data_IF_402653446332
#
_entry.id   IF_402653446332
#
_cell.length_a   1.000
_cell.length_b   1.000
_cell.length_c   1.000
_cell.angle_alpha   90.00
_cell.angle_beta   90.00
_cell.angle_gamma   90.00
#
_symmetry.space_group_name_H-M   'P 1'
#
loop_
_entity.id
_entity.type
_entity.pdbx_description
1 polymer ?
#
# COMPACT_ATOMS: atom_id res chain seq x y z
N UNK A 1 -19.12 19.82 -8.92
CA UNK A 1 -18.19 19.23 -7.70
C UNK A 1 -17.57 17.84 -7.96
N UNK A 2 -17.18 17.81 -9.02
CA UNK A 2 -16.96 16.34 -9.93
C UNK A 2 -14.93 16.17 -10.03
N UNK A 3 -14.69 17.24 -9.82
CA UNK A 3 -13.36 17.75 -10.26
C UNK A 3 -11.90 17.10 -9.72
N UNK A 4 -12.07 17.39 -8.01
CA UNK A 4 -11.07 16.70 -7.13
C UNK A 4 -11.05 14.66 -7.25
N UNK A 5 -12.06 14.63 -7.62
CA UNK A 5 -12.23 13.30 -7.50
C UNK A 5 -11.60 12.15 -8.28
N UNK A 6 -11.69 12.66 -9.61
CA UNK A 6 -10.87 12.38 -11.11
C UNK A 6 -8.69 12.72 -10.72
N UNK A 7 -8.89 13.52 -10.11
CA UNK A 7 -7.28 14.51 -10.12
C UNK A 7 -6.91 12.58 -8.61
N UNK A 8 -7.47 12.19 -7.98
CA UNK A 8 -7.43 11.15 -6.96
C UNK A 8 -6.80 9.92 -7.90
N UNK A 9 -7.72 9.34 -8.93
CA UNK A 9 -8.16 8.47 -9.42
C UNK A 9 -7.28 8.07 -10.99
N UNK A 10 -6.82 9.54 -11.27
CA UNK A 10 -5.87 9.94 -12.22
C UNK A 10 -3.98 9.75 -12.33
N UNK A 11 -4.20 10.19 -11.02
CA UNK A 11 -2.21 10.38 -10.66
C UNK A 11 -2.13 8.74 -10.87
N UNK A 12 -1.10 8.73 -11.73
CA UNK A 12 -0.39 7.58 -12.24
C UNK A 12 0.24 6.81 -10.68
N UNK A 13 -0.23 6.09 -10.26
CA UNK A 13 0.20 5.79 -9.26
C UNK A 13 1.82 5.56 -8.76
N UNK A 14 2.56 5.57 -9.20
CA UNK A 14 3.79 6.20 -8.88
C UNK A 14 3.99 7.24 -9.87
N UNK A 15 3.72 8.38 -9.40
CA UNK A 15 4.58 9.56 -10.19
C UNK A 15 5.95 9.75 -9.54
N UNK A 16 6.90 8.86 -9.53
CA UNK A 16 8.40 9.20 -9.90
C UNK A 16 8.70 11.01 -10.53
N UNK A 17 8.24 11.77 -10.13
CA UNK A 17 9.10 13.32 -10.54
C UNK A 17 9.89 13.71 -9.99
N UNK A 18 10.83 13.42 -9.72
CA UNK A 18 12.18 14.01 -9.30
C UNK A 18 13.01 13.81 -10.43
N UNK A 19 13.69 14.47 -11.48
CA UNK A 19 14.23 14.20 -12.53
C UNK A 19 14.59 12.73 -13.15
N UNK A 20 13.76 12.12 -13.98
CA UNK A 20 14.13 11.15 -15.35
C UNK A 20 15.27 12.09 -16.41
N UNK A 21 16.18 11.51 -16.09
CA UNK A 21 17.69 11.38 -17.21
C UNK A 21 16.99 11.49 -18.30
N UNK A 22 16.91 12.02 -19.30
CA UNK A 22 16.50 11.78 -20.91
C UNK A 22 17.04 10.88 -21.57
N UNK A 23 18.54 9.97 -21.17
CA UNK A 23 18.90 8.93 -21.83
C UNK A 23 17.80 7.94 -21.58
N UNK A 24 17.57 7.37 -20.89
CA UNK A 24 16.45 6.38 -20.22
C UNK A 24 15.09 6.33 -21.02
N UNK A 25 15.00 7.52 -21.65
CA UNK A 25 13.60 6.80 -22.41
C UNK A 25 13.45 6.31 -24.07
N UNK A 26 14.97 6.00 -24.18
CA UNK A 26 15.17 4.97 -25.76
C UNK A 26 14.17 3.78 -25.36
N UNK A 27 13.61 2.96 -24.94
CA UNK A 27 12.84 1.95 -24.68
C UNK A 27 11.62 1.63 -24.66
N UNK A 28 10.83 1.07 -26.19
CA UNK A 28 9.57 0.99 -26.68
C UNK A 28 8.58 0.75 -25.40
N UNK A 29 7.87 1.86 -25.05
CA UNK A 29 6.77 2.09 -24.57
C UNK A 29 5.91 1.36 -25.21
N UNK A 30 5.68 0.13 -24.50
CA UNK A 30 4.14 -0.56 -24.90
C UNK A 30 3.42 0.27 -24.00
N UNK A 31 2.57 1.25 -24.71
CA UNK A 31 1.23 1.28 -23.93
C UNK A 31 0.33 0.83 -23.95
N UNK A 32 -0.58 0.01 -22.54
CA UNK A 32 -1.38 0.13 -22.31
C UNK A 32 -2.24 0.86 -22.51
N UNK A 33 -3.07 1.11 -23.61
CA UNK A 33 -4.49 2.01 -23.50
C UNK A 33 -5.29 1.94 -21.97
N UNK A 34 -5.87 2.51 -21.28
CA UNK A 34 -6.44 2.94 -20.29
C UNK A 34 -8.25 2.76 -20.53
N UNK A 35 -8.36 2.89 -22.21
CA UNK A 35 -9.31 2.48 -22.05
C UNK A 35 -9.74 0.97 -22.89
N UNK A 36 -8.92 0.02 -22.21
CA UNK A 36 -9.13 -1.33 -22.57
C UNK A 36 -9.91 -1.66 -21.06
N UNK A 37 -9.47 -1.06 -19.65
CA UNK A 37 -10.28 -1.45 -18.76
C UNK A 37 -11.81 -0.71 -18.12
N UNK A 38 -11.65 0.31 -19.22
CA UNK A 38 -13.39 0.86 -19.17
C UNK A 38 -14.15 0.61 -20.21
N UNK A 39 -13.62 0.04 -21.57
CA UNK A 39 -13.99 -0.94 -22.28
C UNK A 39 -15.15 -2.46 -22.04
N UNK A 40 -14.32 -2.66 -20.90
CA UNK A 40 -14.68 -4.04 -20.42
C UNK A 40 -16.32 -3.99 -19.57
N UNK A 41 -16.35 -2.82 -19.15
CA UNK A 41 -17.55 -2.76 -18.08
C UNK A 41 -18.52 -1.83 -19.06
N UNK A 42 -18.33 -1.19 -20.55
CA UNK A 42 -19.02 -0.19 -21.00
C UNK A 42 -19.66 -1.20 -22.45
N UNK A 43 -19.07 -2.08 -22.59
CA UNK A 43 -19.18 -3.03 -24.20
C UNK A 43 -20.40 -4.36 -24.01
N UNK A 44 -20.83 -4.39 -22.69
CA UNK A 44 -22.37 -5.46 -22.64
C UNK A 44 -23.74 -4.90 -22.71
N UNK A 45 -23.49 -3.83 -23.31
CA UNK A 45 -24.79 -3.13 -24.00
C UNK A 45 -25.04 -2.33 -25.36
N UNK A 46 -24.59 -2.87 -26.13
CA UNK A 46 -25.24 -2.78 -27.33
C UNK A 46 -25.97 -3.77 -28.76
N UNK A 47 -26.96 -4.74 -28.06
CA UNK A 47 -27.74 -5.27 -28.75
C UNK A 47 -29.13 -4.21 -28.68
N UNK A 48 -29.28 -4.75 -30.58
CA UNK A 48 -30.26 -3.57 -31.01
C UNK A 48 -32.12 -3.79 -30.08
N UNK A 49 -32.68 -3.16 -30.63
CA UNK A 49 -33.94 -3.39 -29.61
C UNK A 49 -34.48 -4.28 -30.67
N UNK A 50 -34.71 -5.30 -30.36
CA UNK A 50 -36.22 -6.26 -30.57
C UNK A 50 -36.82 -6.49 -29.57
N UNK A 51 -38.32 -5.98 -29.56
CA UNK A 51 -38.69 -5.38 -28.07
C UNK A 51 -39.56 -6.47 -27.59
N UNK A 52 -39.19 -6.28 -26.04
CA UNK A 52 -39.60 -6.76 -25.38
C UNK A 52 -39.14 -6.37 -24.29
N UNK A 53 -39.56 -5.32 -22.89
CA UNK A 53 -39.08 -4.52 -22.24
C UNK A 53 -38.97 -5.54 -20.84
N UNK A 54 -37.97 -6.40 -21.28
CA UNK A 54 -37.56 -7.72 -19.84
C UNK A 54 -36.40 -6.07 -19.31
N UNK A 55 -36.82 -5.79 -17.90
CA UNK A 55 -35.90 -5.04 -17.16
C UNK A 55 -34.58 -5.35 -17.30
N UNK A 56 -33.49 -5.41 -17.75
CA UNK A 56 -32.20 -5.69 -16.99
C UNK A 56 -32.04 -6.50 -15.75
N UNK A 57 -32.22 -7.86 -15.77
CA UNK A 57 -32.52 -8.48 -14.09
C UNK A 57 -30.69 -8.38 -13.63
N UNK A 58 -31.26 -7.76 -12.66
CA UNK A 58 -30.06 -7.45 -11.61
C UNK A 58 -29.05 -8.72 -11.60
N UNK A 59 -28.13 -8.79 -10.86
CA UNK A 59 -27.38 -10.29 -10.93
C UNK A 59 -27.74 -10.69 -9.34
N UNK A 60 -28.28 -12.12 -9.43
CA UNK A 60 -28.87 -12.63 -8.67
C UNK A 60 -28.31 -13.18 -7.15
N UNK A 61 -28.76 -13.37 -6.10
CA UNK A 61 -27.79 -13.65 -5.19
C UNK A 61 -26.60 -14.70 -5.26
N UNK A 62 -27.12 -15.45 -6.07
CA UNK A 62 -26.34 -16.91 -6.67
C UNK A 62 -24.98 -16.22 -7.20
N UNK A 63 -25.47 -15.29 -8.14
CA UNK A 63 -24.21 -15.14 -8.90
C UNK A 63 -23.26 -13.85 -7.90
N UNK A 64 -23.89 -12.91 -7.13
CA UNK A 64 -23.61 -12.38 -6.13
C UNK A 64 -22.09 -13.41 -5.46
N UNK A 65 -22.63 -14.37 -4.86
CA UNK A 65 -22.10 -15.19 -3.71
C UNK A 65 -20.80 -15.97 -4.69
N UNK A 66 -21.06 -16.00 -6.00
CA UNK A 66 -20.20 -16.60 -6.87
C UNK A 66 -18.92 -15.47 -7.12
N UNK A 67 -19.24 -14.30 -7.23
CA UNK A 67 -18.65 -13.03 -7.70
C UNK A 67 -17.16 -13.12 -6.02
N UNK A 68 -18.67 -13.23 -4.62
CA UNK A 68 -17.93 -13.14 -3.94
C UNK A 68 -16.88 -14.26 -3.54
N UNK A 69 -16.80 -15.17 -3.57
CA UNK A 69 -15.94 -16.42 -3.82
C UNK A 69 -15.04 -16.41 -4.35
N UNK A 70 -15.06 -15.94 -5.85
CA UNK A 70 -13.68 -15.48 -6.89
C UNK A 70 -12.79 -14.26 -5.86
N UNK A 71 -13.69 -13.65 -5.38
CA UNK A 71 -12.97 -12.27 -4.62
C UNK A 71 -11.90 -12.45 -3.86
N UNK A 72 -12.90 -13.31 -3.03
CA UNK A 72 -12.57 -13.92 -1.53
C UNK A 72 -10.91 -14.63 -2.01
N UNK A 73 -10.98 -15.38 -2.66
CA UNK A 73 -10.02 -16.23 -3.15
C UNK A 73 -8.70 -15.09 -3.19
N UNK A 74 -8.82 -14.33 -4.01
CA UNK A 74 -7.57 -13.54 -4.57
C UNK A 74 -7.62 -12.89 -3.49
N UNK A 75 -8.35 -12.42 -3.10
CA UNK A 75 -8.43 -10.92 -2.10
C UNK A 75 -7.14 -11.93 -0.84
N UNK A 76 -7.59 -13.00 -0.87
CA UNK A 76 -6.86 -14.08 0.42
C UNK A 76 -5.00 -13.84 0.18
N UNK A 77 -4.92 -14.81 -1.26
CA UNK A 77 -3.72 -14.65 -1.46
C UNK A 77 -2.96 -13.29 -1.64
N UNK A 78 -3.54 -12.05 -1.76
CA UNK A 78 -3.01 -10.78 -2.33
C UNK A 78 -2.42 -10.06 -0.50
N UNK A 79 -3.32 -10.57 0.28
CA UNK A 79 -2.92 -10.26 1.87
C UNK A 79 -2.14 -11.03 2.46
N UNK A 80 -2.31 -12.20 1.91
CA UNK A 80 -0.69 -13.30 2.76
C UNK A 80 0.81 -12.38 2.03
N UNK A 81 0.45 -12.11 0.65
CA UNK A 81 1.71 -11.62 0.17
C UNK A 81 2.07 -10.27 0.61
N UNK A 82 0.72 -9.64 1.14
CA UNK A 82 1.33 -8.38 1.48
C UNK A 82 1.45 -8.07 2.85
N UNK A 83 1.03 -9.43 3.61
CA UNK A 83 1.60 -9.69 4.97
C UNK A 83 3.15 -9.64 4.54
N UNK A 84 3.75 -10.82 4.04
CA UNK A 84 4.85 -11.35 3.91
C UNK A 84 5.99 -10.06 3.41
N UNK A 85 5.57 -8.93 2.49
CA UNK A 85 6.19 -8.24 2.20
C UNK A 85 6.03 -6.74 3.14
N UNK A 86 5.38 -6.75 3.50
CA UNK A 86 5.44 -5.88 4.86
C UNK A 86 6.08 -6.27 6.12
N UNK A 87 6.08 -7.28 6.35
CA UNK A 87 6.95 -7.79 7.71
C UNK A 87 8.66 -7.48 6.86
N UNK A 88 8.83 -8.51 6.01
CA UNK A 88 10.22 -7.29 5.53
C UNK A 88 10.51 -6.28 5.08
N UNK A 89 9.33 -5.55 4.81
CA UNK A 89 10.06 -3.46 4.62
C UNK A 89 10.04 -3.35 6.63
N UNK A 90 9.53 -3.96 7.14
CA UNK A 90 9.55 -3.04 8.54
C UNK A 90 10.71 -3.88 8.97
N UNK A 91 11.25 -4.93 8.63
CA UNK A 91 12.70 -5.76 9.36
C UNK A 91 13.63 -4.82 9.01
N UNK A 92 13.53 -4.19 7.34
CA UNK A 92 14.78 -3.79 6.37
C UNK A 92 14.68 -2.37 6.81
N UNK A 93 13.26 -1.99 7.23
CA UNK A 93 13.16 -0.94 7.88
C UNK A 93 13.97 -0.43 9.44
N UNK A 94 14.27 -1.53 10.52
CA UNK A 94 14.80 -1.97 11.75
C UNK A 94 16.27 -1.85 11.44
N UNK A 95 16.37 -2.46 10.40
CA UNK A 95 18.21 -2.32 10.11
C UNK A 95 18.30 -1.00 9.60
N UNK A 96 18.31 -0.46 8.78
CA UNK A 96 18.33 1.16 8.16
C UNK A 96 18.28 1.70 9.65
N UNK A 97 17.20 1.93 10.62
CA UNK A 97 17.07 2.70 11.20
C UNK A 97 18.66 2.45 12.28
N UNK A 98 18.57 1.34 12.23
CA UNK A 98 19.58 1.02 12.97
C UNK A 98 21.22 1.57 12.69
N UNK A 99 21.53 0.76 11.05
CA UNK A 99 22.94 1.69 10.22
C UNK A 99 22.87 2.63 10.89
N UNK A 100 21.77 3.49 10.55
CA UNK A 100 21.83 5.11 10.30
C UNK A 100 21.56 5.67 12.36
N UNK A 101 21.01 4.96 12.95
CA UNK A 101 21.11 5.96 14.23
C UNK A 101 21.09 5.32 15.38
N UNK A 102 22.06 4.17 15.51
CA UNK A 102 22.25 3.48 16.59
C UNK A 102 21.64 3.00 17.58
N UNK A 103 20.08 2.97 17.27
CA UNK A 103 19.23 3.12 18.65
C UNK A 103 19.48 4.12 19.49
N UNK A 104 19.65 5.47 18.53
CA UNK A 104 19.42 6.34 19.22
C UNK A 104 20.86 7.63 19.67
N UNK A 105 21.67 6.34 19.01
CA UNK A 105 23.68 7.06 18.89
C UNK A 105 23.30 8.64 18.29
N UNK A 106 24.61 9.44 18.69
CA UNK A 106 25.14 10.39 17.62
C UNK A 106 25.40 10.10 16.18
N UNK A 107 25.52 11.12 15.57
CA UNK A 107 26.24 11.31 14.41
C UNK A 107 27.41 10.56 14.09
N UNK A 108 28.12 10.52 14.64
CA UNK A 108 29.85 10.64 14.59
C UNK A 108 29.79 9.04 15.51
N UNK A 109 29.32 8.61 15.95
CA UNK A 109 28.77 7.14 16.85
C UNK A 109 27.68 5.84 15.90
N UNK A 110 27.25 6.27 15.44
CA UNK A 110 26.11 5.45 14.88
C UNK A 110 26.60 4.28 13.85
N UNK A 111 26.23 2.76 13.85
CA UNK A 111 27.19 1.36 13.31
C UNK A 111 27.66 2.47 11.35
N UNK A 112 26.91 2.87 10.88
CA UNK A 112 27.24 3.22 9.93
C UNK A 112 28.71 3.88 9.80
N UNK A 113 29.11 4.83 10.53
CA UNK A 113 30.04 5.88 10.59
C UNK A 113 31.68 5.16 11.24
N UNK A 114 30.89 4.13 12.36
CA UNK A 114 32.03 3.15 12.71
C UNK A 114 32.08 1.95 11.31
N UNK A 115 31.91 1.73 10.37
CA UNK A 115 31.79 0.56 9.53
C UNK A 115 31.25 -0.57 10.34
N UNK A 116 30.80 -0.72 11.24
CA UNK A 116 29.73 -2.08 11.95
C UNK A 116 27.97 -2.17 11.32
N UNK A 117 27.53 -1.34 10.34
CA UNK A 117 26.30 -1.41 9.51
C UNK A 117 25.96 -3.07 9.68
N UNK A 118 24.96 -3.81 9.87
CA UNK A 118 24.40 -4.72 9.18
C UNK A 118 24.77 -4.76 8.00
N UNK A 119 24.33 -6.04 6.92
CA UNK A 119 24.95 -6.07 5.71
C UNK A 119 25.89 -5.05 4.91
N UNK A 120 26.99 -4.43 5.91
CA UNK A 120 27.88 -3.77 5.08
C UNK A 120 27.40 -2.53 4.88
N UNK A 121 26.33 -1.77 4.90
CA UNK A 121 26.00 -0.67 4.27
C UNK A 121 27.03 0.40 4.49
N UNK A 122 28.01 0.77 3.39
CA UNK A 122 28.50 1.89 3.22
C UNK A 122 27.95 3.37 3.09
N UNK A 123 26.69 3.50 2.74
CA UNK A 123 25.97 4.33 2.49
C UNK A 123 24.84 4.72 3.55
N UNK A 124 26.34 6.05 4.48
CA UNK A 124 25.16 6.60 5.63
C UNK A 124 24.36 7.45 5.24
N UNK A 125 23.79 7.95 4.23
CA UNK A 125 22.79 8.43 3.49
C UNK A 125 22.57 8.52 2.07
N UNK A 126 21.33 8.82 1.51
CA UNK A 126 20.69 8.63 0.55
C UNK A 126 19.46 7.64 0.36
N UNK A 127 18.83 7.26 -0.62
CA UNK A 127 17.81 6.86 -0.76
C UNK A 127 18.00 5.05 -0.89
N UNK A 128 17.76 4.22 0.38
CA UNK A 128 18.13 2.86 0.40
C UNK A 128 17.13 2.15 -0.54
N UNK A 129 17.86 1.71 -1.90
CA UNK A 129 17.26 1.33 -3.03
C UNK A 129 16.28 -0.35 -2.67
N UNK A 130 17.23 -1.18 -1.88
CA UNK A 130 16.51 -1.88 -1.32
C UNK A 130 15.22 -2.44 -0.48
N UNK A 131 15.10 -1.07 0.62
CA UNK A 131 14.02 -0.75 0.98
C UNK A 131 13.20 0.07 0.13
N UNK A 132 13.21 1.00 -1.15
CA UNK A 132 12.10 1.51 -1.56
C UNK A 132 12.08 0.69 -2.62
N UNK A 133 12.36 -0.80 -3.26
CA UNK A 133 11.56 -1.74 -3.80
C UNK A 133 10.87 -2.32 -3.01
N UNK A 134 11.18 -3.03 -1.75
CA UNK A 134 10.54 -3.82 -1.57
C UNK A 134 9.23 -2.64 -0.74
N UNK A 135 8.96 -1.55 -0.08
CA UNK A 135 8.11 -0.86 0.47
C UNK A 135 6.81 -0.64 -0.94
N UNK A 136 7.69 -0.55 -2.41
CA UNK A 136 6.73 -0.16 -3.40
C UNK A 136 5.91 -1.81 -3.77
N UNK A 137 6.84 -2.34 -3.75
CA UNK A 137 6.06 -3.99 -3.61
C UNK A 137 5.04 -4.29 -2.78
N UNK A 138 5.47 -3.61 -1.73
CA UNK A 138 4.26 -4.35 -0.62
C UNK A 138 3.20 -2.83 -0.66
N UNK A 139 3.53 -1.58 -1.72
CA UNK A 139 2.39 -0.37 -1.10
C UNK A 139 1.25 -1.13 -2.64
N UNK A 140 1.95 -1.88 -4.11
CA UNK A 140 1.13 -2.42 -4.61
C UNK A 140 0.61 -3.72 -4.43
N UNK A 141 1.04 -4.37 -3.41
CA UNK A 141 -0.23 -5.51 -2.85
C UNK A 141 -1.26 -5.01 -1.85
N UNK A 142 -0.33 -4.08 -1.17
CA UNK A 142 -1.44 -3.61 0.03
C UNK A 142 -2.40 -2.84 -1.14
N UNK A 143 -2.07 -2.17 -1.28
CA UNK A 143 -3.80 -0.96 -2.61
C UNK A 143 -4.44 -1.79 -3.02
N UNK A 144 -3.69 -2.85 -3.73
CA UNK A 144 -4.37 -3.95 -4.62
C UNK A 144 -5.67 -4.99 -3.53
N UNK A 145 -5.17 -5.25 -2.31
CA UNK A 145 -5.88 -6.16 -1.59
C UNK A 145 -7.22 -5.26 -0.93
N UNK A 146 -6.46 -3.82 -0.43
CA UNK A 146 -7.63 -3.30 -0.57
C UNK A 146 -8.30 -2.80 -1.47
N UNK A 147 -8.40 -2.23 -2.44
CA UNK A 147 -9.54 -1.93 -3.58
C UNK A 147 -9.92 -3.45 -3.90
N UNK A 148 -10.05 -4.50 -3.79
CA UNK A 148 -10.24 -5.83 -3.68
C UNK A 148 -11.47 -5.82 -2.43
N UNK A 149 -11.63 -5.49 -1.34
CA UNK A 149 -12.01 -5.37 -0.24
C UNK A 149 -13.14 -4.65 -0.57
N UNK A 150 -13.41 -3.38 -1.64
CA UNK A 150 -14.77 -3.12 -1.74
C UNK A 150 -15.00 -3.69 -2.75
N UNK A 151 -14.61 -3.93 -3.59
CA UNK A 151 -15.58 -5.40 -4.33
C UNK A 151 -16.09 -6.30 -4.36
N UNK A 152 -15.72 -6.33 -2.94
CA UNK A 152 -16.51 -7.85 -2.11
C UNK A 152 -17.51 -7.49 -1.74
N UNK A 153 -18.69 -8.21 -2.85
CA UNK A 153 -20.59 -8.09 -2.35
C UNK A 153 -20.28 -9.19 -1.21
N UNK A 154 -21.41 -8.38 -0.63
CA UNK A 154 -22.07 -9.03 1.00
C UNK A 154 -23.59 -9.23 0.70
N UNK A 155 -24.23 -10.03 -0.02
CA UNK A 155 -25.85 -10.14 -0.41
C UNK A 155 -26.22 -10.49 0.87
N UNK A 156 -25.56 -11.67 1.65
CA UNK A 156 -26.21 -12.27 2.67
C UNK A 156 -26.14 -11.12 4.34
N UNK A 157 -25.57 -10.27 4.51
CA UNK A 157 -25.15 -9.25 5.00
C UNK A 157 -24.83 -9.75 5.94
N UNK A 158 -23.62 -10.69 6.47
CA UNK A 158 -22.88 -11.78 6.93
C UNK A 158 -22.16 -10.62 7.96
N UNK A 159 -22.17 -9.23 7.79
CA UNK A 159 -21.24 -8.54 8.82
C UNK A 159 -22.80 -8.11 9.76
N UNK A 160 -23.48 -8.05 9.19
CA UNK A 160 -24.66 -7.80 10.25
C UNK A 160 -25.13 -9.04 11.40
N UNK A 161 -25.62 -8.74 12.57
CA UNK A 161 -26.02 -9.63 13.50
C UNK A 161 -24.91 -9.77 14.80
N UNK A 162 -25.29 -10.55 15.45
CA UNK A 162 -24.66 -10.73 16.61
C UNK A 162 -23.71 -12.00 16.57
N UNK A 163 -23.14 -12.65 15.73
CA UNK A 163 -22.37 -13.84 15.49
C UNK A 163 -21.19 -13.39 15.92
N UNK A 164 -20.43 -14.32 16.41
CA UNK A 164 -18.70 -14.11 16.71
C UNK A 164 -18.78 -13.52 15.18
N UNK A 165 -18.45 -14.52 14.44
CA UNK A 165 -18.10 -14.12 12.80
C UNK A 165 -18.56 -12.79 12.03
N UNK A 166 -19.51 -12.07 12.43
CA UNK A 166 -20.32 -10.90 12.33
C UNK A 166 -19.07 -10.11 12.60
N UNK A 167 -19.11 -10.57 14.29
CA UNK A 167 -18.02 -9.45 15.46
C UNK A 167 -16.73 -9.30 14.48
N UNK A 168 -16.14 -10.80 14.38
CA UNK A 168 -15.01 -10.79 13.59
C UNK A 168 -14.71 -9.88 12.19
N UNK A 169 -15.55 -9.87 11.25
CA UNK A 169 -15.99 -9.25 10.11
C UNK A 169 -16.27 -7.85 10.38
N UNK A 170 -16.50 -7.32 11.21
CA UNK A 170 -16.56 -5.71 11.38
C UNK A 170 -15.45 -5.18 12.33
N UNK A 171 -15.04 -6.04 13.05
CA UNK A 171 -13.95 -5.59 13.24
C UNK A 171 -12.24 -5.58 12.40
N UNK A 172 -12.50 -6.43 11.31
CA UNK A 172 -11.58 -6.53 10.31
C UNK A 172 -11.89 -5.54 9.02
N UNK A 173 -13.20 -5.16 8.84
CA UNK A 173 -13.34 -3.57 8.48
C UNK A 173 -13.18 -2.22 9.22
N UNK A 174 -12.89 -2.48 9.92
CA UNK A 174 -12.29 -1.11 11.10
C UNK A 174 -10.80 -1.60 10.54
N UNK A 175 -10.17 -2.38 10.62
CA UNK A 175 -8.62 -2.18 11.09
C UNK A 175 -8.45 -2.38 9.52
N UNK A 176 -9.23 -2.90 8.34
CA UNK A 176 -8.69 -1.73 7.08
C UNK A 176 -8.74 -0.24 7.05
N UNK A 177 -9.23 0.14 8.24
CA UNK A 177 -8.89 1.56 7.88
C UNK A 177 -8.17 2.26 8.73
N UNK A 178 -7.79 1.73 9.78
CA UNK A 178 -6.44 2.48 10.59
C UNK A 178 -5.42 2.06 9.58
N UNK A 179 -4.97 0.48 9.01
CA UNK A 179 -3.88 -0.05 7.96
C UNK A 179 -4.11 0.95 6.75
N UNK A 180 -5.29 1.75 6.89
CA UNK A 180 -5.08 2.30 5.45
C UNK A 180 -4.14 3.43 5.87
N UNK A 181 -5.03 4.33 6.99
CA UNK A 181 -4.51 5.41 7.42
C UNK A 181 -2.94 5.49 7.73
N UNK A 182 -2.31 4.30 8.55
CA UNK A 182 -0.89 3.71 8.77
C UNK A 182 -0.03 3.90 7.78
N UNK A 183 -1.00 2.99 6.06
CA UNK A 183 0.19 3.00 4.77
C UNK A 183 -0.16 4.63 4.70
N UNK A 184 -1.04 5.57 4.61
CA UNK A 184 -0.86 6.87 3.81
C UNK A 184 0.45 7.25 4.93
N UNK A 185 0.47 7.54 6.24
CA UNK A 185 1.16 7.90 7.06
C UNK A 185 2.49 7.65 6.65
N UNK A 186 2.59 6.11 6.51
CA UNK A 186 3.97 6.05 6.22
C UNK A 186 4.73 6.43 4.84
N UNK A 187 3.88 6.36 3.87
CA UNK A 187 4.04 7.08 2.45
C UNK A 187 4.50 8.66 2.26
N UNK A 188 3.66 9.73 3.48
CA UNK A 188 4.08 10.11 3.57
C UNK A 188 5.20 10.81 4.20
N UNK A 189 5.83 10.33 5.55
CA UNK A 189 6.53 10.65 6.43
C UNK A 189 8.07 9.36 5.50
N UNK A 190 8.07 8.57 4.65
CA UNK A 190 9.02 7.97 3.75
C UNK A 190 9.42 9.11 2.48
N UNK A 191 8.44 9.69 2.22
CA UNK A 191 8.40 11.14 1.00
C UNK A 191 9.65 11.93 2.04
N UNK A 192 8.52 12.23 2.69
CA UNK A 192 9.32 13.66 4.06
C UNK A 192 11.15 13.02 4.15
N UNK A 193 11.31 11.79 4.50
CA UNK A 193 12.71 11.36 5.39
C UNK A 193 13.46 10.72 3.75
N UNK A 194 12.91 10.42 2.64
CA UNK A 194 14.15 10.51 1.58
C UNK A 194 14.35 11.64 0.62
N UNK A 195 13.35 12.66 0.78
CA UNK A 195 13.73 14.56 0.23
C UNK A 195 13.87 14.85 1.36
N UNK A 196 14.62 14.79 2.45
CA UNK A 196 15.04 15.82 3.70
C UNK A 196 15.64 16.89 3.39
N UNK A 197 16.65 16.60 2.29
CA UNK A 197 17.73 17.49 2.32
C UNK A 197 17.26 18.93 0.96
N UNK A 198 15.97 18.13 0.33
CA UNK A 198 15.63 18.95 -0.48
C UNK A 198 14.18 20.24 -0.05
N UNK A 199 13.58 19.16 1.52
CA UNK A 199 13.44 20.18 2.24
C UNK A 199 14.32 20.96 3.54
N UNK A 200 15.33 21.27 3.10
CA UNK A 200 16.21 21.74 4.03
C UNK A 200 16.66 21.04 5.36
N UNK A 201 16.41 19.89 5.65
CA UNK A 201 16.95 19.31 6.39
C UNK A 201 18.38 18.48 6.25
N UNK A 202 19.79 19.05 6.48
CA UNK A 202 20.78 18.26 6.33
C UNK A 202 20.69 16.89 7.46
N UNK A 203 21.57 16.06 7.50
CA UNK A 203 22.64 15.06 8.16
C UNK A 203 23.21 15.84 9.19
N UNK A 204 24.24 16.69 8.59
CA UNK A 204 25.40 17.32 9.44
C UNK A 204 24.55 18.49 10.57
N UNK A 205 23.25 19.01 10.20
CA UNK A 205 23.01 20.32 10.93
C UNK A 205 21.82 19.66 11.95
N UNK A 206 20.65 18.54 10.82
CA UNK A 206 19.53 17.93 11.42
C UNK A 206 19.10 16.90 11.88
N UNK A 207 20.35 16.34 12.77
CA UNK A 207 20.58 14.72 12.60
C UNK A 207 19.36 14.57 13.80
N UNK A 208 18.98 15.18 14.51
CA UNK A 208 17.87 14.71 15.83
C UNK A 208 16.57 14.95 14.95
N UNK A 209 16.59 15.62 14.00
CA UNK A 209 15.37 16.14 13.51
C UNK A 209 15.01 14.94 13.05
N UNK A 210 15.77 14.43 11.94
CA UNK A 210 16.07 13.48 10.94
C UNK A 210 15.44 12.05 11.72
N UNK A 211 16.58 11.67 12.87
CA UNK A 211 16.27 10.92 13.48
C UNK A 211 14.79 10.63 14.44
N UNK A 212 14.13 11.94 14.60
CA UNK A 212 12.90 12.26 14.42
C UNK A 212 11.55 11.41 13.99
N UNK A 213 11.93 11.95 12.57
CA UNK A 213 11.00 11.69 11.44
C UNK A 213 11.11 9.94 10.98
N UNK A 214 12.48 9.63 11.14
CA UNK A 214 12.28 8.30 11.10
C UNK A 214 12.03 7.27 11.88
N UNK A 215 12.05 8.01 13.60
CA UNK A 215 11.38 7.02 14.44
C UNK A 215 9.70 7.19 14.27
N UNK A 216 9.26 7.91 14.24
CA UNK A 216 7.88 8.82 13.81
C UNK A 216 7.34 7.50 12.40
N UNK A 217 8.45 7.16 11.38
CA UNK A 217 8.44 6.42 10.29
C UNK A 217 8.38 4.97 11.07
N UNK A 218 9.14 4.55 11.53
CA UNK A 218 9.33 3.18 12.27
C UNK A 218 7.97 2.72 13.29
N UNK A 219 7.55 3.84 14.21
CA UNK A 219 6.49 3.56 15.09
C UNK A 219 5.33 3.21 14.26
N UNK A 220 5.06 4.38 13.12
CA UNK A 220 3.63 4.08 12.43
C UNK A 220 3.80 3.19 11.64
N UNK A 221 4.65 2.72 11.51
CA UNK A 221 5.18 0.83 10.75
C UNK A 221 4.62 0.12 11.43
N UNK A 222 5.20 0.22 12.44
CA UNK A 222 4.86 -1.12 13.92
C UNK A 222 3.71 -0.90 14.25
N UNK A 223 3.06 0.09 14.34
CA UNK A 223 1.38 -0.25 14.58
C UNK A 223 1.01 -0.66 13.38
N UNK A 224 1.01 0.07 12.36
CA UNK A 224 0.31 -0.49 10.93
C UNK A 224 0.52 -1.82 10.13
N UNK A 225 1.62 -2.43 10.67
CA UNK A 225 1.96 -4.01 10.28
C UNK A 225 0.96 -4.59 11.51
N UNK A 226 1.30 -4.18 13.53
CA UNK A 226 0.28 -4.62 14.44
C UNK A 226 -1.14 -5.26 13.56
N UNK A 227 -1.74 -3.55 13.60
CA UNK A 227 -3.10 -3.91 12.97
C UNK A 227 -3.52 -4.82 11.76
N UNK A 228 -2.52 -5.12 11.16
CA UNK A 228 -2.79 -6.05 9.64
C UNK A 228 -2.41 -7.15 9.99
N UNK A 229 -1.24 -7.32 11.12
CA UNK A 229 -1.69 -9.09 11.31
C UNK A 229 -2.66 -9.53 12.13
N UNK A 230 -3.40 -8.19 12.80
CA UNK A 230 -4.52 -8.79 13.90
C UNK A 230 -5.29 -8.53 12.90
N UNK A 231 -5.63 -7.90 12.03
CA UNK A 231 -7.07 -8.35 10.60
C UNK A 231 -7.01 -9.66 9.92
N UNK A 232 -5.47 -10.29 9.70
CA UNK A 232 -5.44 -11.22 9.03
C UNK A 232 -6.00 -12.59 10.14
N UNK A 233 -5.65 -12.25 11.10
CA UNK A 233 -5.21 -13.52 12.71
C UNK A 233 -6.88 -13.35 12.79
N UNK A 234 -7.69 -13.11 12.28
CA UNK A 234 -9.07 -12.35 13.67
C UNK A 234 -9.99 -13.68 12.04
N UNK A 235 -9.21 -13.19 10.57
CA UNK A 235 -10.23 -13.78 9.62
C UNK A 235 -9.50 -16.06 9.51
N UNK A 236 -8.52 -15.85 10.31
CA UNK A 236 -8.10 -17.35 10.05
C UNK A 236 -8.28 -18.21 11.01
N UNK A 237 -8.35 -17.67 12.02
CA UNK A 237 -8.88 -18.14 13.41
C UNK A 237 -10.44 -17.64 13.70
#
# INVERSE_FOLDING_TARGET
>A
MATLTALMLTAPLFGMTLHIDSSMLEAPAVMVDPGVFLAVEVSVELEEPTGELDEPKGPTTADLIRKRNKIKKVHKWFGISTWSLMTLSVVSGLIQFYNQYGWWKSEATNPCVQGNAIFTQKACSGVPTAHVTLVALTGAAYFTTFGLSFAMPDPLKVSEGNSDFARKLRTHKVLRWVTFAGMLAQIGLGVVAANSASLGLDRANDYKALRGIATAHMAVSLVTYGAMTYAGAIMIF
#
